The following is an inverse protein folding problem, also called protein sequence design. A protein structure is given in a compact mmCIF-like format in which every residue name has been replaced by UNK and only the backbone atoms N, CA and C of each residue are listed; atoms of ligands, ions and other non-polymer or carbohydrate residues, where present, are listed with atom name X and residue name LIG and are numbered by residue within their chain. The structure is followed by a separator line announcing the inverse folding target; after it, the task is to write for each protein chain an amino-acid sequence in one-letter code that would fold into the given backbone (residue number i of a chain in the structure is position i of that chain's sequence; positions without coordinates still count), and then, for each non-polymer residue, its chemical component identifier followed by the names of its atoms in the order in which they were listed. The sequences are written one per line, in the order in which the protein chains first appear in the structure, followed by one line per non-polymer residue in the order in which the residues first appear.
data_IF_792218648503
#
_entry.id   IF_792218648503
#
_cell.length_a   1.000
_cell.length_b   1.000
_cell.length_c   1.000
_cell.angle_alpha   90.00
_cell.angle_beta   90.00
_cell.angle_gamma   90.00
#
_symmetry.space_group_name_H-M   'P 1'
#
loop_
_entity.id
_entity.type
_entity.pdbx_description
1 polymer ?
#
# COMPACT_ATOMS: atom_id res chain seq x y z
N UNK A 1 -19.61 10.24 -13.55
CA UNK A 1 -18.06 10.18 -14.56
C UNK A 1 -18.38 9.39 -15.95
N UNK A 2 -17.36 10.79 -16.23
CA UNK A 2 -17.86 10.74 -17.91
C UNK A 2 -17.12 9.52 -18.20
N UNK A 3 -17.97 8.95 -19.32
CA UNK A 3 -17.47 7.58 -19.64
C UNK A 3 -16.06 7.71 -20.02
N UNK A 4 -15.29 8.36 -20.48
CA UNK A 4 -14.00 8.04 -21.49
C UNK A 4 -13.07 8.00 -20.00
N UNK A 5 -13.29 8.10 -18.86
CA UNK A 5 -12.26 8.10 -17.53
C UNK A 5 -12.88 6.30 -17.38
N UNK A 6 -14.08 5.87 -17.37
CA UNK A 6 -13.95 4.80 -17.13
C UNK A 6 -13.86 3.52 -18.18
N UNK A 7 -13.87 4.37 -19.36
CA UNK A 7 -12.79 3.01 -20.30
C UNK A 7 -11.81 3.04 -20.07
N UNK A 8 -10.76 4.04 -19.92
CA UNK A 8 -9.06 4.20 -19.38
C UNK A 8 -9.23 3.45 -18.23
N UNK A 9 -9.94 3.31 -16.82
CA UNK A 9 -9.86 2.05 -15.95
C UNK A 9 -9.84 0.59 -16.69
N UNK A 10 -11.18 0.45 -17.65
CA UNK A 10 -11.36 -0.99 -17.77
C UNK A 10 -9.95 -1.74 -18.93
N UNK A 11 -9.71 -0.36 -19.81
CA UNK A 11 -8.29 -0.40 -20.69
C UNK A 11 -6.77 -0.93 -19.83
N UNK A 12 -7.02 0.14 -18.59
CA UNK A 12 -5.63 -0.65 -17.74
C UNK A 12 -6.32 -1.86 -16.76
N UNK A 13 -7.12 -2.50 -16.34
CA UNK A 13 -7.36 -3.73 -16.22
C UNK A 13 -6.91 -4.46 -17.02
N UNK A 14 -7.10 -4.82 -18.24
CA UNK A 14 -7.19 -5.44 -19.67
C UNK A 14 -5.49 -5.67 -19.62
N UNK A 15 -4.99 -4.39 -19.41
CA UNK A 15 -3.75 -4.60 -19.35
C UNK A 15 -2.78 -4.78 -18.43
N UNK A 16 -3.36 -4.75 -17.00
CA UNK A 16 -2.68 -5.70 -15.93
C UNK A 16 -2.92 -6.99 -16.11
N UNK A 17 -4.19 -7.92 -16.76
CA UNK A 17 -4.37 -8.80 -16.54
C UNK A 17 -3.79 -9.44 -17.90
N UNK A 18 -3.28 -8.98 -18.47
CA UNK A 18 -1.94 -9.56 -20.02
C UNK A 18 -0.71 -9.25 -19.44
N UNK A 19 -0.41 -8.82 -18.61
CA UNK A 19 0.84 -8.19 -17.92
C UNK A 19 1.52 -9.61 -17.25
N UNK A 20 0.10 -9.51 -16.12
CA UNK A 20 -0.09 -10.78 -15.31
C UNK A 20 -0.06 -11.92 -15.76
N UNK A 21 -0.45 -12.44 -17.29
CA UNK A 21 -0.54 -13.65 -17.90
C UNK A 21 0.96 -14.21 -18.50
N UNK A 22 1.11 -13.07 -19.42
CA UNK A 22 1.97 -12.82 -20.18
C UNK A 22 3.83 -12.53 -19.63
N UNK A 23 4.33 -12.23 -18.56
CA UNK A 23 5.32 -11.84 -17.50
C UNK A 23 4.72 -12.26 -15.99
N UNK A 24 4.42 -12.49 -15.86
CA UNK A 24 4.28 -13.03 -14.29
C UNK A 24 5.26 -12.89 -13.49
N UNK A 25 6.39 -13.07 -13.47
CA UNK A 25 7.61 -12.75 -12.40
C UNK A 25 7.81 -10.82 -12.56
N UNK A 26 7.69 -10.54 -13.95
CA UNK A 26 7.55 -8.73 -14.13
C UNK A 26 6.31 -8.37 -13.23
N UNK A 27 5.47 -8.49 -13.09
CA UNK A 27 3.96 -8.36 -12.45
C UNK A 27 4.53 -8.37 -11.16
N UNK A 28 4.50 -9.50 -10.75
CA UNK A 28 5.56 -10.11 -9.35
C UNK A 28 6.28 -8.99 -8.27
N UNK A 29 7.23 -8.55 -9.46
CA UNK A 29 8.43 -8.09 -8.94
C UNK A 29 7.73 -6.62 -8.73
N UNK A 30 6.72 -6.04 -9.63
CA UNK A 30 6.33 -4.57 -9.54
C UNK A 30 5.26 -4.70 -8.08
N UNK A 31 4.63 -6.06 -7.98
CA UNK A 31 4.01 -5.60 -6.74
C UNK A 31 4.69 -6.00 -5.40
N UNK A 32 6.38 -6.71 -5.58
CA UNK A 32 7.23 -6.56 -4.35
C UNK A 32 7.34 -4.98 -4.15
N UNK A 33 7.98 -4.15 -5.44
CA UNK A 33 7.98 -2.50 -5.48
C UNK A 33 7.41 -1.64 -4.46
N UNK A 34 5.83 -1.98 -4.65
CA UNK A 34 4.91 -1.44 -4.20
C UNK A 34 4.56 -1.58 -2.43
N UNK A 35 4.92 -2.84 -2.48
CA UNK A 35 5.40 -2.99 -0.52
C UNK A 35 6.04 -2.26 0.09
N UNK A 36 7.33 -2.41 -0.75
CA UNK A 36 8.74 -1.71 -0.39
C UNK A 36 8.54 -0.10 -0.35
N UNK A 37 7.41 0.88 -1.33
CA UNK A 37 7.49 1.73 -1.15
C UNK A 37 6.45 2.58 0.09
N UNK A 38 5.78 1.71 0.12
CA UNK A 38 4.44 1.46 1.15
C UNK A 38 5.30 1.55 2.92
N UNK A 39 6.11 0.60 3.07
CA UNK A 39 6.98 1.11 4.68
C UNK A 39 8.36 1.57 4.27
N UNK A 40 8.87 2.09 3.17
CA UNK A 40 9.85 3.71 2.96
C UNK A 40 9.26 4.72 3.56
N UNK A 41 7.57 4.78 2.52
CA UNK A 41 7.49 5.91 3.31
C UNK A 41 6.27 6.06 4.45
N UNK A 42 6.12 4.65 5.25
CA UNK A 42 5.74 4.83 6.59
C UNK A 42 7.09 5.08 7.70
N UNK A 43 7.74 4.67 7.15
CA UNK A 43 8.89 4.99 8.27
C UNK A 43 9.29 6.26 8.16
N UNK A 44 9.62 6.71 7.06
CA UNK A 44 9.58 8.59 6.60
C UNK A 44 8.11 8.96 7.50
N UNK A 45 6.92 8.56 7.50
CA UNK A 45 6.14 9.80 7.73
C UNK A 45 6.48 9.54 9.73
N UNK A 46 6.71 8.15 10.38
CA UNK A 46 6.78 8.35 11.15
C UNK A 46 7.80 8.96 11.94
N UNK A 47 9.31 8.73 11.08
CA UNK A 47 10.14 9.44 12.05
C UNK A 47 9.81 10.92 11.83
N UNK A 48 9.05 11.10 10.95
CA UNK A 48 8.64 13.26 10.91
C UNK A 48 7.55 13.07 11.65
N UNK A 49 6.79 12.56 11.83
CA UNK A 49 5.43 12.23 13.25
C UNK A 49 6.22 12.38 14.47
N UNK A 50 6.94 12.08 14.69
CA UNK A 50 7.73 11.51 16.18
C UNK A 50 8.14 12.86 16.38
N UNK A 51 8.96 13.75 15.18
CA UNK A 51 10.30 14.98 15.69
C UNK A 51 9.04 15.76 16.24
N UNK A 52 7.87 15.87 16.01
CA UNK A 52 7.03 16.81 16.46
C UNK A 52 6.16 16.63 18.05
N UNK A 53 6.49 14.75 18.16
CA UNK A 53 5.36 14.39 19.30
C UNK A 53 5.45 15.56 20.52
N UNK A 54 6.71 15.61 21.15
CA UNK A 54 6.61 16.37 22.30
C UNK A 54 6.00 18.07 22.15
N UNK A 55 6.49 18.22 21.42
CA UNK A 55 5.67 19.60 20.85
C UNK A 55 4.38 20.40 20.43
N UNK A 56 3.92 19.60 19.42
CA UNK A 56 2.47 19.85 18.76
C UNK A 56 2.20 18.26 18.23
N UNK A 57 1.67 17.14 18.86
CA UNK A 57 1.26 16.20 18.38
C UNK A 57 0.69 16.22 17.07
N UNK A 58 -0.39 17.67 17.09
CA UNK A 58 -1.46 17.77 15.67
C UNK A 58 -0.46 17.70 14.72
N UNK A 59 0.52 18.71 14.29
CA UNK A 59 1.33 18.92 13.27
C UNK A 59 2.30 17.53 13.00
N UNK A 60 2.68 16.85 14.23
CA UNK A 60 3.25 16.03 13.44
C UNK A 60 2.09 14.55 12.74
N UNK A 61 1.03 14.46 13.16
CA UNK A 61 0.23 13.78 12.40
C UNK A 61 -0.21 14.25 11.14
N UNK A 62 -0.17 15.63 11.21
CA UNK A 62 -0.84 16.02 9.71
C UNK A 62 0.76 16.01 8.74
N UNK A 63 2.03 16.20 9.23
CA UNK A 63 2.97 16.68 8.51
C UNK A 63 3.24 14.69 8.18
N UNK A 64 3.39 14.32 9.30
CA UNK A 64 3.18 12.70 9.07
C UNK A 64 2.47 11.99 7.72
N UNK A 65 1.06 12.61 8.14
CA UNK A 65 -0.03 12.57 6.69
C UNK A 65 0.51 12.35 5.31
N UNK A 66 1.12 13.80 4.96
CA UNK A 66 1.79 14.68 4.31
C UNK A 66 3.10 13.40 3.56
N UNK A 67 3.55 13.54 4.10
CA UNK A 67 4.65 12.41 3.69
C UNK A 67 4.79 10.91 3.70
N UNK A 68 3.81 10.67 3.75
CA UNK A 68 2.75 8.98 3.72
C UNK A 68 2.48 9.51 2.26
N UNK A 69 1.99 10.30 1.98
CA UNK A 69 2.04 10.36 0.30
C UNK A 69 2.87 10.14 -1.05
N UNK A 70 3.97 10.43 -0.44
CA UNK A 70 5.05 10.04 -1.51
C UNK A 70 4.96 8.63 -1.37
N UNK A 71 4.72 7.57 -0.85
CA UNK A 71 4.00 6.52 -1.40
C UNK A 71 3.73 5.96 -2.70
N UNK A 72 2.65 6.89 -2.29
CA UNK A 72 1.43 7.21 -3.69
C UNK A 72 2.18 7.67 -4.92
N UNK A 73 2.75 8.53 -4.70
CA UNK A 73 3.61 9.18 -5.54
C UNK A 73 4.45 8.47 -6.56
N UNK A 74 5.32 7.63 -5.48
CA UNK A 74 6.39 6.50 -6.06
C UNK A 74 5.84 5.19 -6.72
N UNK A 75 4.41 4.77 -6.46
CA UNK A 75 4.17 3.63 -6.47
C UNK A 75 3.46 4.36 -8.31
N UNK A 76 3.01 5.43 -8.40
CA UNK A 76 2.23 5.51 -9.85
C UNK A 76 3.52 5.91 -10.42
N UNK A 77 4.73 6.94 -10.02
CA UNK A 77 5.39 6.89 -11.70
C UNK A 77 6.07 5.75 -11.48
N UNK A 78 6.50 5.15 -11.04
CA UNK A 78 7.60 3.49 -11.19
C UNK A 78 6.24 2.72 -11.52
N UNK A 79 5.15 2.57 -11.95
CA UNK A 79 4.31 1.62 -12.17
C UNK A 79 4.17 0.63 -11.46
N UNK A 80 4.32 0.83 -10.25
CA UNK A 80 4.36 -0.25 -9.56
C UNK A 80 2.62 -0.67 -9.04
N UNK A 81 2.67 -2.20 -8.84
CA UNK A 81 1.11 -3.12 -8.66
C UNK A 81 0.35 -2.99 -7.33
N UNK A 82 -0.05 -1.75 -6.39
CA UNK A 82 -0.43 -1.75 -5.39
C UNK A 82 -1.99 -2.49 -5.31
N UNK A 83 -1.73 -3.34 -4.14
CA UNK A 83 -3.23 -4.45 -4.29
C UNK A 83 -4.42 -3.39 -3.79
N UNK A 84 -4.38 -2.43 -3.53
CA UNK A 84 -5.50 -1.38 -2.74
C UNK A 84 -6.47 -0.66 -4.51
N UNK A 85 -4.98 -0.01 -5.35
CA UNK A 85 -5.56 0.35 -6.38
C UNK A 85 -5.82 -0.63 -7.24
N UNK A 86 -5.36 -2.02 -7.78
CA UNK A 86 -5.31 -3.24 -8.26
C UNK A 86 -7.50 -3.94 -8.13
N UNK A 87 -7.32 -3.40 -6.59
CA UNK A 87 -9.39 -3.83 -6.34
C UNK A 87 -10.11 -2.53 -7.18
N UNK A 88 -10.10 -1.56 -7.25
CA UNK A 88 -10.85 -0.42 -8.01
C UNK A 88 -10.49 -0.81 -9.70
N UNK A 89 -9.18 -1.12 -10.00
CA UNK A 89 -9.22 -0.88 -11.46
C UNK A 89 -9.65 -2.50 -12.27
N UNK A 90 -9.37 -3.07 -11.32
CA UNK A 90 -10.01 -4.75 -11.40
C UNK A 90 -11.36 -4.74 -11.72
N UNK A 91 -12.31 -4.46 -10.50
CA UNK A 91 -13.44 -4.07 -10.34
C UNK A 91 -14.46 -3.40 -11.58
N UNK A 92 -14.00 -2.26 -11.95
CA UNK A 92 -14.44 -1.32 -12.89
C UNK A 92 -14.13 -2.23 -14.30
N UNK A 93 -12.65 -2.96 -14.58
CA UNK A 93 -12.73 -3.96 -15.74
C UNK A 93 -13.57 -5.60 -15.87
N UNK A 94 -13.92 -5.89 -14.95
CA UNK A 94 -15.07 -6.86 -14.54
C UNK A 94 -16.47 -6.11 -14.70
N UNK A 95 -16.59 -5.05 -13.88
CA UNK A 95 -18.11 -4.52 -14.66
C UNK A 95 -18.62 -4.45 -15.85
N UNK A 96 -17.51 -3.81 -16.62
CA UNK A 96 -17.54 -3.45 -18.01
C UNK A 96 -17.14 -4.72 -18.92
N UNK A 97 -17.32 -5.96 -18.22
CA UNK A 97 -16.73 -7.35 -18.95
C UNK A 97 -15.86 -7.52 -19.78
N UNK A 98 -15.20 -6.64 -19.75
CA UNK A 98 -13.53 -6.82 -20.64
C UNK A 98 -12.42 -7.84 -19.54
N UNK A 99 -12.59 -7.68 -18.60
CA UNK A 99 -11.93 -8.96 -17.36
C UNK A 99 -13.19 -9.87 -16.90
N UNK A 100 -12.14 -11.36 -17.07
CA UNK A 100 -13.34 -12.09 -15.99
C UNK A 100 -12.90 -11.95 -14.51
N UNK A 101 -13.61 -12.28 -13.24
CA UNK A 101 -13.89 -12.39 -11.94
C UNK A 101 -12.65 -13.38 -11.59
N UNK A 102 -12.05 -14.42 -12.43
CA UNK A 102 -11.32 -15.20 -12.55
C UNK A 102 -9.89 -14.53 -12.46
N UNK A 103 -9.80 -13.85 -13.28
CA UNK A 103 -8.88 -12.89 -13.55
C UNK A 103 -8.55 -11.93 -12.43
N UNK A 104 -9.85 -11.12 -12.14
CA UNK A 104 -9.68 -10.21 -11.02
C UNK A 104 -9.04 -11.21 -9.91
N UNK A 105 -9.44 -12.12 -9.53
CA UNK A 105 -9.06 -12.84 -8.56
C UNK A 105 -7.54 -13.53 -8.38
N UNK A 106 -7.08 -13.42 -9.50
CA UNK A 106 -5.68 -13.99 -9.43
C UNK A 106 -4.44 -12.64 -9.76
N UNK A 107 -5.13 -11.44 -10.19
CA UNK A 107 -4.53 -9.96 -9.91
C UNK A 107 -4.27 -9.54 -8.48
N UNK A 108 -5.86 -9.67 -8.06
CA UNK A 108 -5.46 -9.39 -6.33
C UNK A 108 -4.67 -10.25 -5.31
N UNK A 109 -4.70 -11.42 -5.80
CA UNK A 109 -3.87 -12.56 -5.00
C UNK A 109 -2.51 -12.06 -5.19
N UNK A 110 -1.79 -12.07 -6.23
CA UNK A 110 -0.84 -11.91 -6.35
C UNK A 110 -0.13 -10.60 -5.87
N UNK A 111 -0.92 -9.15 -6.73
CA UNK A 111 -0.56 -8.01 -5.78
C UNK A 111 -0.25 -8.18 -4.13
N UNK A 112 -1.39 -8.46 -3.77
CA UNK A 112 -1.74 -9.00 -1.94
C UNK A 112 -0.13 -9.98 -1.86
N UNK A 113 -0.07 -10.87 -2.38
CA UNK A 113 1.04 -11.36 -2.20
C UNK A 113 2.65 -10.84 -2.06
N UNK A 114 2.91 -10.26 -3.54
CA UNK A 114 3.79 -9.27 -3.67
C UNK A 114 4.17 -7.76 -3.01
N UNK A 115 2.96 -7.61 -2.54
CA UNK A 115 3.07 -6.55 -1.56
C UNK A 115 3.48 -6.34 -0.07
N UNK A 116 2.83 -7.87 0.35
CA UNK A 116 3.19 -8.76 1.80
C UNK A 116 4.69 -8.90 1.77
N UNK A 117 5.30 -9.47 0.51
CA UNK A 117 6.74 -9.95 0.75
C UNK A 117 7.65 -8.40 0.04
N UNK A 118 7.30 -7.60 0.38
CA UNK A 118 8.16 -6.58 -0.02
C UNK A 118 7.71 -5.80 1.24
N UNK A 119 6.74 -5.91 1.32
CA UNK A 119 6.90 -5.05 2.98
C UNK A 119 7.62 -5.91 3.85
N UNK A 120 7.32 -7.38 4.48
CA UNK A 120 8.55 -8.09 4.87
C UNK A 120 9.95 -8.12 4.56
N UNK A 121 10.39 -8.06 3.66
CA UNK A 121 11.72 -7.98 3.03
C UNK A 121 12.26 -6.07 3.58
N UNK A 122 11.61 -5.23 3.51
CA UNK A 122 12.37 -4.01 4.07
C UNK A 122 12.06 -3.93 5.42
N UNK A 123 11.00 -4.62 5.88
CA UNK A 123 10.95 -4.43 7.45
C UNK A 123 11.77 -5.58 8.07
N UNK A 124 12.51 -6.76 7.97
CA UNK A 124 13.59 -7.49 7.97
C UNK A 124 14.57 -6.45 8.33
N UNK A 125 14.76 -5.76 7.00
CA UNK A 125 16.72 -5.06 6.86
C UNK A 125 16.38 -3.76 7.37
N UNK A 126 15.09 -3.26 7.86
CA UNK A 126 15.31 -2.03 8.61
C UNK A 126 15.46 -2.38 10.41
N UNK A 127 14.93 -3.40 10.66
CA UNK A 127 15.16 -4.10 12.25
C UNK A 127 16.66 -4.59 12.22
N UNK A 128 17.16 -5.49 11.11
CA UNK A 128 18.62 -5.63 11.45
C UNK A 128 19.58 -4.91 11.17
N UNK A 129 19.29 -3.53 10.46
CA UNK A 129 20.18 -2.13 10.35
C UNK A 129 20.16 -1.32 11.66
N UNK A 130 19.62 -2.12 12.57
CA UNK A 130 19.81 -1.35 14.25
C UNK A 130 18.49 -0.13 14.38
N UNK A 131 18.11 0.18 13.23
CA UNK A 131 17.11 1.48 13.63
C UNK A 131 16.12 1.28 14.30
N UNK A 132 15.94 -0.39 14.74
CA UNK A 132 14.38 -0.43 16.01
C UNK A 132 14.99 0.11 17.81
N UNK A 133 15.96 0.78 17.59
CA UNK A 133 15.97 2.10 18.93
C UNK A 133 14.35 2.61 18.72
N UNK A 134 13.67 2.45 17.78
CA UNK A 134 12.55 2.80 17.91
C UNK A 134 10.96 1.63 17.93
N UNK A 135 12.23 0.43 18.30
CA UNK A 135 10.94 -1.03 18.13
C UNK A 135 9.64 -1.07 18.89
N UNK A 136 9.37 -0.75 19.84
CA UNK A 136 8.41 -0.03 20.59
C UNK A 136 7.20 0.45 19.87
N UNK A 137 7.51 1.53 19.03
CA UNK A 137 6.43 2.29 18.32
C UNK A 137 6.48 1.54 17.07
N UNK A 138 7.26 0.73 16.36
CA UNK A 138 6.89 -0.09 15.19
C UNK A 138 6.33 -1.42 15.60
N UNK A 139 6.35 -2.24 16.51
CA UNK A 139 5.45 -3.19 17.16
C UNK A 139 4.12 -2.65 17.63
N UNK A 140 4.07 -1.52 18.08
CA UNK A 140 2.66 -0.56 17.97
C UNK A 140 1.94 -0.59 16.50
N UNK A 141 2.69 -0.17 15.48
CA UNK A 141 2.11 -0.11 14.14
C UNK A 141 2.18 -1.08 13.47
N UNK A 142 2.40 -2.04 13.61
CA UNK A 142 2.32 -3.13 12.49
C UNK A 142 1.10 -4.02 13.48
N UNK A 143 0.76 -3.71 14.83
CA UNK A 143 -0.27 -4.36 15.31
C UNK A 143 -1.72 -3.45 14.85
N UNK A 144 -1.23 -2.15 14.71
CA UNK A 144 -2.21 -1.18 14.10
C UNK A 144 -2.52 -1.27 12.33
N UNK A 145 -2.01 -1.96 11.60
CA UNK A 145 -2.23 -2.77 10.22
C UNK A 145 -2.52 -3.40 10.37
N UNK A 146 -3.15 -4.62 11.14
CA UNK A 146 -3.88 -5.79 11.39
C UNK A 146 -4.41 -5.83 12.76
N UNK A 147 -5.04 -5.06 12.83
CA UNK A 147 -6.21 -4.83 14.28
C UNK A 147 -6.72 -3.49 13.69
N UNK A 148 -7.88 -3.93 12.98
CA UNK A 148 -9.59 -2.80 13.14
C UNK A 148 -9.30 -2.15 14.39
N UNK A 149 -9.76 -0.60 14.57
CA UNK A 149 -9.47 -0.33 16.10
C UNK A 149 -10.45 -1.13 16.94
N UNK A 150 -10.07 -1.72 18.24
CA UNK A 150 -10.47 -2.62 18.92
C UNK A 150 -12.25 -1.19 19.62
N UNK A 151 -13.08 -1.56 19.80
CA UNK A 151 -14.50 -1.11 20.44
C UNK A 151 -14.03 -0.14 21.81
N UNK A 152 -12.35 -0.56 22.44
CA UNK A 152 -11.91 -0.44 23.14
C UNK A 152 -11.02 1.14 23.28
N UNK A 153 -10.57 1.48 21.80
CA UNK A 153 -10.26 2.65 21.69
C UNK A 153 -10.82 3.60 21.64
N UNK A 154 -12.09 3.20 21.27
CA UNK A 154 -13.46 4.28 21.35
C UNK A 154 -13.78 4.59 22.68
N UNK A 155 -13.49 3.71 23.55
CA UNK A 155 -14.35 3.81 25.27
C UNK A 155 -13.44 4.97 25.87
N UNK A 156 -11.93 4.93 25.63
CA UNK A 156 -11.31 5.87 26.28
C UNK A 156 -10.75 6.87 26.20
N UNK A 157 -12.19 7.90 25.41
CA UNK A 157 -12.50 9.61 25.41
C UNK A 157 -13.10 10.13 25.92
N UNK A 158 -13.18 9.88 27.47
CA UNK A 158 -14.17 10.52 28.35
C UNK A 158 -13.51 11.00 29.23
#
# INVERSE_FOLDING_TARGET
MPYDDVQKFSEAAVNKAKLLKEHPGKYFLRAVMAGFFIVVAMIFSNVVGNTFQSTDPAWGKLLGGIVFAIAVLLIVFIGAELFTGNNLVMAFGAYDKKVSWAQVGKVWLVSYIGNFVGCLILSVIFVLAGASGTADYYAGFICLLYTSPSPRDISGSR
#
